data_IF_064332471562
#
_entry.id   IF_064332471562
#
_cell.length_a   1.000
_cell.length_b   1.000
_cell.length_c   1.000
_cell.angle_alpha   90.00
_cell.angle_beta   90.00
_cell.angle_gamma   90.00
#
_symmetry.space_group_name_H-M   'P 1'
#
loop_
_entity.id
_entity.type
_entity.pdbx_description
1 polymer ?
#
# COMPACT_ATOMS: atom_id res chain seq x y z
N UNK A 1 62.66 23.00 -36.51
CA UNK A 1 63.18 23.81 -35.29
C UNK A 1 62.01 23.14 -33.99
N UNK A 2 63.52 22.80 -33.38
CA UNK A 2 64.33 22.91 -32.26
C UNK A 2 63.65 22.85 -31.21
N UNK A 3 63.71 22.59 -30.00
CA UNK A 3 64.71 21.92 -28.85
C UNK A 3 63.79 22.51 -27.62
N UNK A 4 64.57 21.78 -26.60
CA UNK A 4 65.49 21.12 -26.07
C UNK A 4 64.56 20.50 -24.71
N UNK A 5 65.05 19.13 -24.29
CA UNK A 5 65.98 18.57 -23.11
C UNK A 5 66.34 19.66 -22.06
N UNK A 6 66.15 19.13 -20.63
CA UNK A 6 67.56 19.31 -19.63
C UNK A 6 66.79 17.68 -18.85
N UNK A 7 68.11 16.97 -19.24
CA UNK A 7 68.30 15.73 -18.14
C UNK A 7 69.81 16.26 -17.72
N UNK A 8 69.81 16.00 -16.25
CA UNK A 8 70.79 16.12 -15.25
C UNK A 8 70.55 15.14 -13.94
N UNK A 9 71.16 14.19 -14.25
CA UNK A 9 71.71 13.25 -13.20
C UNK A 9 73.42 13.76 -12.53
N UNK A 10 73.96 12.32 -12.03
CA UNK A 10 75.67 12.36 -11.45
C UNK A 10 75.22 12.76 -9.95
N UNK A 11 75.57 12.29 -8.60
CA UNK A 11 76.60 11.67 -8.68
C UNK A 11 77.02 10.07 -7.42
N UNK A 12 77.12 8.57 -7.87
CA UNK A 12 77.49 7.99 -6.88
C UNK A 12 78.99 8.00 -6.47
N UNK A 13 79.54 7.62 -4.99
CA UNK A 13 80.68 6.96 -4.98
C UNK A 13 80.95 7.38 -3.14
N UNK A 14 81.07 6.05 -2.11
CA UNK A 14 82.10 5.44 -1.45
C UNK A 14 81.78 5.78 -0.05
N UNK A 15 82.15 5.05 0.87
CA UNK A 15 83.14 4.20 0.86
C UNK A 15 82.83 3.36 2.50
N UNK A 16 83.06 1.86 2.15
CA UNK A 16 83.24 1.11 3.58
C UNK A 16 83.60 1.30 4.53
N UNK A 17 83.02 1.34 5.87
CA UNK A 17 83.81 1.05 7.01
C UNK A 17 82.97 -0.41 7.67
N UNK A 18 83.81 -1.73 7.47
CA UNK A 18 83.78 -2.36 7.97
C UNK A 18 84.34 -2.42 9.56
N UNK A 19 83.66 -3.39 10.36
CA UNK A 19 84.33 -3.62 11.75
C UNK A 19 84.42 -2.82 12.80
N UNK A 20 83.02 -2.70 14.29
CA UNK A 20 84.07 -3.57 15.46
C UNK A 20 82.48 -3.72 15.94
N UNK A 21 81.97 -5.19 15.95
CA UNK A 21 81.58 -6.03 16.98
C UNK A 21 82.53 -5.51 18.70
N UNK A 22 81.56 -4.86 19.52
CA UNK A 22 81.28 -5.28 20.95
C UNK A 22 80.51 -4.19 21.49
N UNK A 23 79.76 -4.60 21.89
CA UNK A 23 79.44 -4.55 23.73
C UNK A 23 77.79 -4.72 23.66
N UNK A 24 77.01 -6.05 23.79
CA UNK A 24 76.27 -6.70 23.97
C UNK A 24 76.37 -7.76 25.56
N UNK A 25 76.65 -6.82 26.47
CA UNK A 25 77.24 -7.35 27.62
C UNK A 25 76.33 -7.05 28.75
N UNK A 26 75.86 -5.72 29.12
CA UNK A 26 75.72 -5.42 30.31
C UNK A 26 74.58 -4.62 30.62
N UNK A 27 73.53 -4.18 29.40
CA UNK A 27 72.41 -3.73 29.71
C UNK A 27 71.16 -4.69 29.53
N UNK A 28 71.39 -6.28 29.35
CA UNK A 28 70.52 -7.40 29.88
C UNK A 28 70.63 -7.95 31.24
N UNK A 29 71.65 -7.62 32.24
CA UNK A 29 71.74 -7.83 33.43
C UNK A 29 71.07 -6.85 34.04
N UNK A 30 70.89 -6.01 33.77
CA UNK A 30 69.76 -5.15 34.92
C UNK A 30 68.52 -5.07 34.71
N UNK A 31 67.98 -5.55 33.51
CA UNK A 31 66.62 -5.93 33.06
C UNK A 31 66.28 -7.19 33.77
N UNK A 32 66.87 -8.00 33.71
CA UNK A 32 66.79 -9.71 34.44
C UNK A 32 66.98 -9.57 35.93
N UNK A 33 67.72 -8.68 36.66
CA UNK A 33 67.95 -8.81 38.07
C UNK A 33 66.92 -8.06 39.23
N UNK A 34 66.18 -7.67 38.93
CA UNK A 34 65.08 -6.74 39.31
C UNK A 34 63.58 -7.25 39.24
N UNK A 35 63.28 -7.69 38.23
CA UNK A 35 61.84 -8.16 37.92
C UNK A 35 61.64 -10.01 38.62
N UNK A 36 62.50 -10.70 39.02
CA UNK A 36 61.92 -12.13 39.08
C UNK A 36 61.92 -12.29 40.31
N UNK A 37 60.82 -11.08 41.15
CA UNK A 37 59.86 -11.78 42.19
C UNK A 37 58.39 -11.65 41.68
N UNK A 38 58.27 -11.53 40.66
CA UNK A 38 56.69 -10.97 39.77
C UNK A 38 56.46 -11.84 38.66
N UNK A 39 57.07 -12.73 38.26
CA UNK A 39 57.24 -14.09 37.50
C UNK A 39 57.17 -15.37 37.77
N UNK A 40 56.65 -15.39 38.96
CA UNK A 40 56.36 -16.51 39.80
C UNK A 40 55.10 -16.89 39.99
N UNK A 41 54.35 -16.48 39.22
CA UNK A 41 52.74 -16.59 38.91
C UNK A 41 52.60 -17.19 38.10
N UNK A 42 53.22 -18.13 37.19
CA UNK A 42 52.93 -18.94 35.69
C UNK A 42 52.58 -20.27 36.05
N UNK A 43 52.59 -20.65 37.32
CA UNK A 43 53.18 -22.06 38.12
C UNK A 43 51.92 -22.32 38.87
N UNK A 44 51.01 -21.78 39.68
CA UNK A 44 50.31 -21.34 40.46
C UNK A 44 48.64 -22.06 39.73
N UNK A 45 47.93 -22.84 39.60
CA UNK A 45 46.71 -22.82 39.08
C UNK A 45 45.71 -22.28 39.58
N UNK A 46 45.06 -20.98 38.87
CA UNK A 46 44.49 -19.96 39.18
C UNK A 46 43.78 -20.21 40.09
N UNK A 47 43.63 -19.15 41.25
CA UNK A 47 43.01 -19.16 42.76
C UNK A 47 41.43 -19.63 42.25
N UNK A 48 40.83 -20.02 43.02
CA UNK A 48 39.37 -19.92 43.03
C UNK A 48 38.23 -18.32 43.08
N UNK A 49 39.35 -17.34 43.08
CA UNK A 49 38.72 -16.32 42.89
C UNK A 49 38.52 -15.73 41.47
N UNK A 50 39.66 -15.84 40.35
CA UNK A 50 40.11 -16.05 39.31
C UNK A 50 39.10 -16.61 38.54
N UNK A 51 39.14 -18.01 38.83
CA UNK A 51 38.22 -19.02 38.01
C UNK A 51 36.66 -18.35 37.95
N UNK A 52 36.29 -17.94 39.61
CA UNK A 52 35.35 -17.39 39.99
C UNK A 52 34.87 -16.05 38.72
N UNK A 53 35.59 -15.15 38.50
CA UNK A 53 35.59 -14.20 37.75
C UNK A 53 35.45 -14.59 36.28
N UNK A 54 36.23 -15.74 35.69
CA UNK A 54 35.94 -15.56 34.29
C UNK A 54 35.11 -16.65 34.01
N UNK A 55 34.82 -17.68 35.03
CA UNK A 55 33.13 -17.78 35.03
C UNK A 55 31.94 -16.57 34.60
N UNK A 56 32.07 -16.04 35.65
CA UNK A 56 31.12 -14.77 35.87
C UNK A 56 31.12 -13.96 34.20
N UNK A 57 32.40 -13.53 33.65
CA UNK A 57 32.53 -12.76 32.66
C UNK A 57 31.89 -13.50 31.17
N UNK A 58 32.56 -15.33 31.58
CA UNK A 58 31.61 -15.84 30.11
C UNK A 58 30.13 -15.81 30.50
N UNK A 59 29.58 -15.82 31.88
CA UNK A 59 28.30 -15.58 31.74
C UNK A 59 27.88 -14.64 30.92
N UNK A 60 28.34 -13.18 31.66
CA UNK A 60 28.01 -11.74 31.10
C UNK A 60 27.94 -11.51 29.38
N UNK A 61 29.56 -12.60 28.92
CA UNK A 61 29.29 -12.09 27.74
C UNK A 61 27.87 -13.35 26.77
N UNK A 62 27.81 -14.23 27.20
CA UNK A 62 26.16 -14.90 26.69
C UNK A 62 25.65 -14.36 26.91
N UNK A 63 24.98 -13.63 27.99
CA UNK A 63 23.69 -12.47 28.50
C UNK A 63 23.62 -11.24 27.10
N UNK A 64 24.83 -10.72 27.10
CA UNK A 64 25.14 -9.57 26.18
C UNK A 64 24.49 -10.25 24.91
N UNK A 65 24.90 -11.25 24.02
CA UNK A 65 24.69 -12.42 23.35
C UNK A 65 23.33 -12.59 23.28
N UNK A 66 22.61 -13.15 24.08
CA UNK A 66 20.91 -13.12 24.09
C UNK A 66 20.58 -11.84 23.80
N UNK A 67 20.85 -10.89 24.74
CA UNK A 67 20.10 -9.57 24.56
C UNK A 67 20.08 -8.75 22.96
N UNK A 68 21.45 -9.03 22.48
CA UNK A 68 21.75 -8.47 20.89
C UNK A 68 21.13 -9.34 20.13
N UNK A 69 20.72 -10.59 20.31
CA UNK A 69 20.16 -11.55 19.49
C UNK A 69 18.67 -11.02 19.76
N UNK A 70 18.23 -11.14 20.68
CA UNK A 70 16.34 -10.39 21.22
C UNK A 70 16.45 -9.29 20.40
N UNK A 71 17.06 -7.83 20.26
CA UNK A 71 17.23 -7.07 19.83
C UNK A 71 17.03 -6.69 18.36
N UNK A 72 17.87 -7.77 17.67
CA UNK A 72 18.41 -7.78 16.50
C UNK A 72 17.26 -8.67 15.49
N UNK A 73 16.20 -9.49 16.27
CA UNK A 73 15.00 -10.11 16.14
C UNK A 73 13.57 -9.15 16.35
N UNK A 74 13.40 -8.42 17.16
CA UNK A 74 12.44 -7.59 17.24
C UNK A 74 12.70 -6.41 16.53
N UNK A 75 13.41 -5.93 15.87
CA UNK A 75 14.04 -4.91 15.09
C UNK A 75 13.48 -5.71 13.73
N UNK A 76 13.99 -6.63 13.20
CA UNK A 76 13.63 -7.27 11.90
C UNK A 76 12.07 -7.60 12.01
N UNK A 77 11.81 -7.98 13.04
CA UNK A 77 9.84 -8.25 12.96
C UNK A 77 9.11 -6.78 13.05
N UNK A 78 10.20 -6.07 13.52
CA UNK A 78 9.25 -4.89 13.30
C UNK A 78 8.90 -4.53 11.86
N UNK A 79 10.42 -4.18 11.12
CA UNK A 79 10.69 -4.36 9.77
C UNK A 79 9.86 -4.40 8.76
N UNK A 80 9.40 -6.44 9.35
CA UNK A 80 8.93 -7.00 8.43
C UNK A 80 7.38 -6.61 8.34
N UNK A 81 6.88 -6.42 9.85
CA UNK A 81 5.62 -5.40 10.18
C UNK A 81 5.27 -4.57 9.27
N UNK A 82 6.13 -3.36 8.83
CA UNK A 82 5.88 -2.43 8.56
C UNK A 82 6.00 -3.06 6.78
N UNK A 83 6.62 -3.61 6.45
CA UNK A 83 6.61 -3.98 4.99
C UNK A 83 5.00 -4.53 5.12
N UNK A 84 4.57 -5.42 5.81
CA UNK A 84 3.18 -6.02 5.58
C UNK A 84 2.12 -5.12 5.50
N UNK A 85 1.92 -3.92 6.25
CA UNK A 85 1.16 -3.29 7.36
C UNK A 85 1.16 -2.30 5.43
N UNK A 86 2.28 -2.06 4.58
CA UNK A 86 2.31 -1.06 3.18
C UNK A 86 1.77 -1.73 2.61
N UNK A 87 2.23 -3.21 2.05
CA UNK A 87 1.60 -4.25 1.42
C UNK A 87 -0.07 -4.45 1.55
N UNK A 88 -0.51 -4.27 2.87
CA UNK A 88 -2.05 -4.67 3.57
C UNK A 88 -3.13 -2.68 3.22
N UNK A 89 -1.94 -2.04 2.98
CA UNK A 89 -3.03 -0.97 3.41
C UNK A 89 -3.02 -0.49 1.75
N UNK A 90 -1.77 -1.21 0.35
CA UNK A 90 -1.67 -1.22 -0.84
C UNK A 90 -3.09 -2.15 -1.12
N UNK A 91 -2.98 -3.35 -0.76
CA UNK A 91 -4.13 -3.84 -1.60
C UNK A 91 -5.56 -3.80 -0.84
N UNK A 92 -5.70 -2.60 0.17
CA UNK A 92 -6.77 -2.04 0.43
C UNK A 92 -7.39 -0.88 -0.41
N UNK A 93 -6.07 -0.58 -0.66
CA UNK A 93 -6.61 0.82 -1.79
C UNK A 93 -7.23 0.23 -3.00
N UNK A 94 -6.21 -0.55 -3.53
CA UNK A 94 -7.17 -1.31 -4.88
C UNK A 94 -8.47 -2.34 -4.99
N UNK A 95 -8.75 -2.85 -3.41
CA UNK A 95 -9.74 -3.12 -2.92
C UNK A 95 -10.96 -2.12 -3.25
N UNK A 96 -10.59 -0.80 -2.78
CA UNK A 96 -11.33 0.17 -2.51
C UNK A 96 -11.77 0.96 -3.60
N UNK A 97 -10.33 0.88 -4.70
CA UNK A 97 -11.18 1.45 -6.15
C UNK A 97 -12.15 0.47 -6.88
N UNK A 98 -11.75 -1.20 -6.60
CA UNK A 98 -12.70 -1.92 -7.27
C UNK A 98 -14.47 -1.82 -6.57
N UNK A 99 -14.32 -1.49 -5.28
CA UNK A 99 -15.85 -1.11 -4.78
C UNK A 99 -16.29 -0.31 -5.13
N UNK A 100 -15.14 0.71 -5.52
CA UNK A 100 -15.93 2.18 -6.02
C UNK A 100 -16.81 1.79 -7.40
N UNK A 101 -15.91 1.02 -8.21
CA UNK A 101 -16.02 1.07 -9.65
C UNK A 101 -17.83 0.06 -9.80
N UNK A 102 -16.89 -1.33 -8.97
CA UNK A 102 -18.54 -2.01 -8.44
C UNK A 102 -20.16 -1.15 -7.93
N UNK A 103 -19.77 -0.10 -7.83
CA UNK A 103 -21.21 0.59 -7.26
C UNK A 103 -21.52 1.49 -8.05
N UNK A 104 -20.49 1.80 -9.21
CA UNK A 104 -21.11 2.57 -10.34
C UNK A 104 -22.11 1.65 -11.58
N UNK A 105 -21.63 0.26 -11.24
CA UNK A 105 -21.98 -0.79 -12.31
C UNK A 105 -23.19 -1.00 -11.55
N UNK A 106 -23.50 -0.95 -10.34
CA UNK A 106 -25.01 -1.64 -9.59
C UNK A 106 -26.16 -0.34 -10.13
N UNK A 107 -25.28 1.01 -9.84
CA UNK A 107 -26.46 1.90 -9.66
C UNK A 107 -26.61 1.96 -11.50
N UNK A 108 -25.84 2.10 -12.48
CA UNK A 108 -26.07 1.59 -13.68
C UNK A 108 -27.29 0.79 -14.32
N UNK A 109 -26.94 0.12 -13.33
CA UNK A 109 -28.11 -1.64 -13.64
C UNK A 109 -29.16 -0.89 -13.05
N UNK A 110 -29.45 -0.63 -11.91
CA UNK A 110 -30.77 -0.09 -11.10
C UNK A 110 -31.34 0.98 -12.14
N UNK A 111 -30.85 2.36 -12.44
CA UNK A 111 -31.36 3.16 -13.60
C UNK A 111 -31.52 2.05 -14.76
N UNK A 112 -31.06 1.22 -15.37
CA UNK A 112 -31.24 0.64 -16.28
C UNK A 112 -32.76 0.22 -16.36
N UNK A 113 -33.02 -0.74 -14.75
CA UNK A 113 -34.55 -1.47 -14.42
C UNK A 113 -35.20 -0.28 -14.01
N UNK A 114 -35.13 0.63 -13.98
CA UNK A 114 -36.45 1.90 -13.79
C UNK A 114 -36.63 2.10 -15.16
N UNK A 115 -35.76 2.73 -16.02
CA UNK A 115 -36.39 2.98 -17.12
C UNK A 115 -37.26 1.63 -17.79
N UNK A 116 -36.73 0.22 -17.83
CA UNK A 116 -37.18 -0.95 -18.55
C UNK A 116 -38.85 -0.47 -17.80
N UNK A 117 -38.70 -0.46 -16.56
CA UNK A 117 -40.12 -0.94 -15.60
C UNK A 117 -40.82 0.54 -16.25
N UNK A 118 -40.52 1.75 -16.52
CA UNK A 118 -41.13 2.84 -16.63
C UNK A 118 -41.92 2.32 -18.39
N UNK A 119 -40.60 2.12 -19.24
CA UNK A 119 -41.21 2.08 -20.50
C UNK A 119 -41.89 0.58 -20.39
N UNK A 120 -41.79 -0.28 -19.56
CA UNK A 120 -43.24 -1.55 -19.72
C UNK A 120 -44.77 -0.38 -19.46
N UNK A 121 -44.62 0.11 -18.40
CA UNK A 121 -45.68 1.06 -17.61
C UNK A 121 -46.53 1.61 -19.52
N UNK A 122 -46.09 2.51 -19.69
CA UNK A 122 -45.90 2.92 -21.49
C UNK A 122 -46.34 2.02 -22.49
N UNK A 123 -45.20 1.01 -22.78
CA UNK A 123 -45.50 -0.38 -23.41
C UNK A 123 -47.11 -0.80 -23.09
N UNK A 124 -47.31 -0.94 -21.72
CA UNK A 124 -48.87 -1.45 -21.46
C UNK A 124 -50.04 -0.52 -21.90
N UNK A 125 -49.83 1.03 -21.82
CA UNK A 125 -50.74 1.81 -22.00
C UNK A 125 -50.71 1.86 -23.68
N UNK A 126 -49.98 1.92 -24.10
CA UNK A 126 -49.99 1.64 -25.86
C UNK A 126 -50.72 0.10 -26.31
N UNK A 127 -50.21 -1.35 -25.59
CA UNK A 127 -50.98 -2.14 -25.98
C UNK A 127 -52.10 -2.01 -25.76
N UNK A 128 -52.78 -1.35 -24.53
CA UNK A 128 -54.09 -1.67 -24.06
C UNK A 128 -55.21 -0.54 -25.52
N UNK A 129 -54.22 0.88 -25.88
CA UNK A 129 -54.85 1.46 -27.12
C UNK A 129 -55.34 0.25 -28.18
N UNK A 130 -54.13 -0.34 -28.42
CA UNK A 130 -54.25 -1.31 -29.29
C UNK A 130 -55.24 -2.11 -29.63
N UNK A 131 -55.59 -2.64 -28.20
CA UNK A 131 -56.91 -3.53 -28.33
C UNK A 131 -57.90 -2.67 -28.08
N UNK A 132 -58.41 -1.47 -28.33
CA UNK A 132 -59.38 -0.42 -28.08
C UNK A 132 -60.16 -0.56 -29.65
N UNK A 133 -58.56 -0.11 -30.02
CA UNK A 133 -59.07 0.35 -31.66
C UNK A 133 -59.38 -0.84 -32.62
N UNK A 134 -58.91 -2.35 -31.97
CA UNK A 134 -59.40 -3.35 -32.75
C UNK A 134 -60.29 -3.51 -32.24
N UNK A 135 -61.10 -3.39 -31.02
CA UNK A 135 -62.73 -3.47 -30.50
C UNK A 135 -63.01 -2.86 -31.21
N UNK A 136 -62.87 -1.90 -31.27
CA UNK A 136 -64.33 -0.48 -31.95
C UNK A 136 -63.79 -0.59 -33.84
N UNK A 137 -63.15 -1.35 -34.31
CA UNK A 137 -62.90 -2.00 -35.45
C UNK A 137 -64.09 -3.23 -35.71
N UNK A 138 -63.97 -4.42 -34.60
CA UNK A 138 -64.97 -5.52 -34.89
C UNK A 138 -66.27 -4.53 -34.64
N UNK A 139 -66.41 -3.85 -33.31
CA UNK A 139 -67.90 -3.26 -33.32
C UNK A 139 -68.28 -2.63 -34.06
N UNK A 140 -68.00 -2.03 -35.12
CA UNK A 140 -68.09 -1.32 -36.45
C UNK A 140 -68.66 -2.33 -37.61
N UNK A 141 -67.58 -3.39 -37.52
CA UNK A 141 -68.18 -4.62 -38.48
C UNK A 141 -69.35 -5.06 -38.14
N UNK A 142 -69.88 -5.52 -36.94
CA UNK A 142 -70.89 -6.35 -36.24
C UNK A 142 -71.97 -6.03 -35.82
N UNK A 143 -72.01 -4.18 -36.54
CA UNK A 143 -72.86 -3.46 -36.20
C UNK A 143 -73.88 -2.80 -37.41
N UNK A 144 -75.14 -2.65 -37.91
CA UNK A 144 -75.66 -1.81 -38.60
C UNK A 144 -75.91 -0.77 -38.06
N UNK A 145 -75.71 0.39 -38.72
CA UNK A 145 -76.40 1.59 -38.77
C UNK A 145 -76.32 2.56 -37.00
N UNK A 146 -75.63 3.55 -36.64
CA UNK A 146 -75.95 5.07 -36.21
C UNK A 146 -75.06 5.19 -35.37
N UNK A 147 -73.72 6.44 -35.47
CA UNK A 147 -74.33 7.45 -36.33
C UNK A 147 -73.44 8.85 -35.51
N UNK A 148 -72.79 9.22 -36.08
CA UNK A 148 -71.72 10.48 -35.99
C UNK A 148 -70.48 11.13 -35.43
N UNK A 149 -69.26 11.68 -35.50
CA UNK A 149 -68.67 12.58 -35.07
C UNK A 149 -67.08 12.01 -35.16
N UNK A 150 -66.20 12.24 -35.98
CA UNK A 150 -65.16 12.97 -35.96
C UNK A 150 -64.97 13.95 -34.52
N UNK A 151 -63.67 13.50 -34.20
CA UNK A 151 -62.11 13.60 -35.27
C UNK A 151 -61.45 14.65 -34.40
N UNK A 152 -60.46 14.33 -33.31
CA UNK A 152 -58.86 15.22 -33.07
C UNK A 152 -57.79 14.66 -32.83
N UNK A 153 -56.96 13.97 -33.69
CA UNK A 153 -55.44 13.92 -33.23
C UNK A 153 -54.85 14.87 -33.68
N UNK A 154 -53.68 15.63 -32.55
CA UNK A 154 -53.05 16.04 -33.16
C UNK A 154 -52.08 16.48 -31.30
N UNK A 155 -51.19 15.26 -30.85
CA UNK A 155 -49.92 15.93 -29.99
C UNK A 155 -48.78 15.20 -30.08
N UNK A 156 -48.54 15.77 -31.15
CA UNK A 156 -46.91 15.50 -31.40
C UNK A 156 -45.94 16.35 -30.24
N UNK A 157 -45.53 15.38 -29.09
CA UNK A 157 -44.24 15.90 -28.54
C UNK A 157 -42.64 15.34 -29.06
N UNK A 158 -42.08 15.70 -29.58
CA UNK A 158 -40.28 15.36 -29.56
C UNK A 158 -39.70 15.68 -28.21
N UNK A 159 -39.07 14.37 -28.14
CA UNK A 159 -37.56 14.61 -27.25
C UNK A 159 -36.62 14.95 -27.81
N UNK A 160 -36.20 16.11 -27.45
CA UNK A 160 -35.34 16.86 -27.26
C UNK A 160 -34.19 15.78 -27.63
N UNK A 161 -32.86 15.86 -27.84
CA UNK A 161 -31.65 15.39 -27.83
C UNK A 161 -30.80 15.68 -25.96
N UNK A 162 -30.16 14.22 -25.78
CA UNK A 162 -29.15 14.28 -25.04
C UNK A 162 -28.46 13.41 -25.19
N UNK A 163 -27.22 14.27 -25.77
CA UNK A 163 -25.80 13.03 -25.81
C UNK A 163 -25.26 12.74 -24.33
N UNK A 164 -24.97 11.38 -24.30
CA UNK A 164 -24.27 11.22 -23.00
C UNK A 164 -22.71 12.00 -23.11
N UNK A 165 -22.29 12.72 -22.47
CA UNK A 165 -20.99 13.42 -22.85
C UNK A 165 -20.00 12.06 -22.75
N UNK A 166 -18.65 11.94 -23.33
CA UNK A 166 -17.55 11.04 -23.11
C UNK A 166 -17.10 10.81 -22.14
N UNK A 167 -16.96 9.62 -22.06
CA UNK A 167 -16.42 9.13 -20.20
C UNK A 167 -15.13 9.82 -20.26
N UNK A 168 -14.66 10.91 -19.62
CA UNK A 168 -13.48 11.35 -19.33
C UNK A 168 -13.13 10.16 -18.43
N UNK A 169 -12.15 9.88 -19.02
CA UNK A 169 -11.28 9.11 -18.13
C UNK A 169 -10.88 9.74 -16.53
N UNK A 170 -11.38 10.05 -15.43
CA UNK A 170 -11.49 9.72 -14.48
C UNK A 170 -10.65 8.33 -13.58
N UNK A 171 -9.36 8.68 -13.50
CA UNK A 171 -8.79 8.16 -12.48
C UNK A 171 -9.41 7.54 -11.68
N UNK A 172 -9.29 5.98 -11.14
CA UNK A 172 -10.21 5.48 -10.76
C UNK A 172 -9.87 5.84 -9.19
N UNK A 173 -8.93 6.45 -9.05
CA UNK A 173 -8.60 7.88 -7.30
C UNK A 173 -10.04 8.68 -7.45
N UNK A 174 -9.86 9.03 -8.32
CA UNK A 174 -11.51 10.07 -8.36
C UNK A 174 -12.70 9.84 -7.86
N UNK A 175 -13.21 8.15 -8.70
CA UNK A 175 -14.37 7.71 -7.87
C UNK A 175 -14.31 7.31 -6.62
N UNK A 176 -13.23 7.08 -5.85
CA UNK A 176 -13.17 6.16 -4.87
C UNK A 176 -13.22 7.79 -4.02
N UNK A 177 -12.01 9.04 -3.94
CA UNK A 177 -12.28 10.26 -3.49
C UNK A 177 -13.74 10.77 -3.41
N UNK A 178 -14.79 10.36 -4.35
CA UNK A 178 -16.20 10.54 -4.82
C UNK A 178 -17.05 10.13 -3.72
N UNK A 179 -16.68 8.26 -3.01
CA UNK A 179 -17.29 7.78 -2.29
C UNK A 179 -17.43 8.23 -0.99
N UNK A 180 -18.60 8.87 -0.27
CA UNK A 180 -18.58 9.15 0.84
C UNK A 180 -18.04 8.24 2.09
N UNK A 181 -18.33 6.69 1.75
CA UNK A 181 -17.55 5.58 2.69
C UNK A 181 -16.06 5.70 3.23
N UNK A 182 -15.55 5.65 1.67
CA UNK A 182 -14.09 5.23 0.81
C UNK A 182 -13.29 6.79 1.13
N UNK A 183 -13.97 7.62 0.40
CA UNK A 183 -12.78 8.68 0.41
C UNK A 183 -12.30 9.45 1.48
N UNK A 184 -11.88 9.42 2.07
CA UNK A 184 -11.62 10.29 4.12
C UNK A 184 -10.22 9.14 3.75
N UNK A 185 -10.92 8.25 4.04
CA UNK A 185 -9.71 6.99 4.43
C UNK A 185 -8.88 6.88 3.32
N UNK A 186 -9.07 6.18 2.55
CA UNK A 186 -8.49 5.99 0.42
C UNK A 186 -7.20 7.50 0.73
N UNK A 187 -7.53 8.87 0.99
CA UNK A 187 -7.24 9.96 0.31
C UNK A 187 -5.95 9.83 1.75
N UNK A 188 -5.83 9.54 2.92
CA UNK A 188 -5.41 9.16 4.24
C UNK A 188 -3.99 8.53 3.77
N UNK A 189 -4.33 7.10 3.51
CA UNK A 189 -3.49 6.24 2.80
C UNK A 189 -2.63 6.56 1.34
N UNK A 190 -3.32 7.28 0.67
CA UNK A 190 -2.37 7.39 -0.51
C UNK A 190 -1.20 8.49 -0.10
N UNK A 191 -1.63 9.62 0.78
CA UNK A 191 -0.66 10.55 1.58
C UNK A 191 0.59 9.63 2.10
N UNK A 192 0.71 8.74 3.07
CA UNK A 192 1.01 7.91 3.51
C UNK A 192 2.24 7.49 2.85
N UNK A 193 1.28 6.36 1.72
CA UNK A 193 2.37 5.42 0.87
C UNK A 193 3.32 6.59 0.28
N UNK A 194 2.92 7.79 -0.53
CA UNK A 194 3.86 8.78 -1.47
C UNK A 194 4.21 9.50 -0.66
N UNK A 195 4.28 10.42 0.63
CA UNK A 195 5.12 10.37 1.76
C UNK A 195 6.45 9.59 1.74
N UNK A 196 6.03 8.13 2.37
CA UNK A 196 7.32 7.47 2.57
C UNK A 196 7.87 6.84 1.12
N UNK A 197 7.94 7.28 0.06
CA UNK A 197 8.70 7.03 -1.25
C UNK A 197 8.94 8.24 -1.33
N UNK A 198 8.94 9.55 -1.09
CA UNK A 198 9.30 10.85 -1.29
C UNK A 198 10.73 11.08 -0.22
N UNK A 199 10.71 10.02 1.19
CA UNK A 199 11.68 10.48 1.87
C UNK A 199 12.85 9.72 1.80
N UNK A 200 13.01 9.43 0.39
CA UNK A 200 14.35 9.02 -0.37
C UNK A 200 14.71 10.14 -0.90
N UNK A 201 15.09 10.84 -0.24
CA UNK A 201 15.87 12.00 -0.59
C UNK A 201 16.81 11.98 -1.28
N UNK A 202 16.57 12.89 -2.30
CA UNK A 202 17.38 13.18 -3.44
C UNK A 202 19.13 12.16 -3.37
N UNK A 203 19.80 11.71 -4.32
CA UNK A 203 21.26 12.09 -4.71
C UNK A 203 21.86 12.95 -4.35
N UNK A 204 21.91 14.03 -4.33
CA UNK A 204 22.19 15.19 -4.85
C UNK A 204 22.73 15.46 -2.80
N UNK A 205 22.26 15.59 -2.15
CA UNK A 205 22.52 15.63 -0.79
C UNK A 205 23.28 14.53 -0.13
N UNK A 206 23.56 13.25 -0.25
CA UNK A 206 24.41 12.12 -0.27
C UNK A 206 25.86 12.37 -0.37
N UNK A 207 26.07 13.59 -1.46
CA UNK A 207 27.51 13.96 -1.73
C UNK A 207 28.13 14.39 -1.35
N UNK A 208 27.47 15.57 -0.04
CA UNK A 208 28.42 16.63 0.33
C UNK A 208 28.51 15.79 1.94
N UNK A 209 29.60 15.07 1.62
CA UNK A 209 30.09 14.28 2.77
C UNK A 209 30.01 15.04 3.98
N UNK A 210 29.54 14.88 5.09
CA UNK A 210 30.17 15.16 6.61
C UNK A 210 29.83 14.07 7.22
N UNK A 211 30.48 12.75 7.19
CA UNK A 211 31.11 11.41 7.65
C UNK A 211 32.69 12.19 7.91
N UNK A 212 32.07 12.95 9.58
CA UNK A 212 33.42 12.93 10.22
C UNK A 212 33.14 11.48 11.56
N UNK A 213 33.17 10.48 11.01
CA UNK A 213 33.59 9.16 11.82
C UNK A 213 34.72 8.88 12.43
N UNK A 214 35.13 9.63 13.12
CA UNK A 214 36.47 9.45 13.88
C UNK A 214 36.16 7.70 14.17
N UNK A 215 36.99 7.12 13.86
CA UNK A 215 37.30 5.43 13.30
C UNK A 215 37.98 5.68 14.93
N UNK A 216 38.04 5.72 15.90
CA UNK A 216 38.14 4.97 17.86
C UNK A 216 37.62 4.03 17.88
N UNK A 217 38.22 2.94 17.97
CA UNK A 217 38.25 1.80 18.62
C UNK A 217 37.46 1.80 20.13
N UNK A 218 36.35 2.31 20.37
CA UNK A 218 35.82 2.12 21.64
C UNK A 218 35.09 1.29 21.71
N UNK A 219 35.52 0.93 22.52
CA UNK A 219 34.62 -0.78 23.32
C UNK A 219 32.91 0.11 23.38
N UNK A 220 32.05 -0.61 22.30
CA UNK A 220 30.43 0.02 22.70
C UNK A 220 29.98 -0.74 23.40
N UNK A 221 29.84 0.25 24.56
CA UNK A 221 28.52 0.20 25.22
C UNK A 221 27.36 -0.33 24.94
N UNK A 222 27.31 -1.40 25.23
CA UNK A 222 26.09 -2.22 25.09
C UNK A 222 25.27 -1.15 25.51
N UNK A 223 25.00 -0.66 26.61
CA UNK A 223 23.80 0.04 26.86
C UNK A 223 23.39 1.15 26.15
N UNK A 224 24.51 2.09 25.25
CA UNK A 224 24.22 2.94 24.42
C UNK A 224 23.69 2.50 22.90
N UNK A 225 24.13 1.07 22.58
CA UNK A 225 23.42 0.60 21.56
C UNK A 225 22.19 0.16 21.15
N UNK A 226 21.89 -0.52 22.90
CA UNK A 226 20.85 -0.95 23.22
C UNK A 226 19.77 0.12 23.60
N UNK A 227 20.33 1.49 23.73
CA UNK A 227 19.22 2.80 23.86
C UNK A 227 18.70 3.28 22.28
N UNK A 228 19.96 3.51 21.29
CA UNK A 228 19.63 3.76 19.74
C UNK A 228 18.94 2.05 19.34
N UNK A 229 18.63 1.10 19.69
CA UNK A 229 17.97 0.40 19.43
C UNK A 229 16.68 0.26 19.78
N UNK A 230 16.45 0.47 20.85
CA UNK A 230 14.81 1.06 21.57
C UNK A 230 14.50 2.01 20.94
N UNK A 231 15.16 3.06 21.14
CA UNK A 231 14.87 4.70 20.21
C UNK A 231 14.08 4.19 18.64
N UNK A 232 14.74 3.21 17.76
CA UNK A 232 14.26 2.68 16.76
C UNK A 232 12.69 2.08 16.40
N UNK A 233 12.99 1.15 17.85
CA UNK A 233 11.80 0.57 17.64
C UNK A 233 10.63 0.95 18.42
N UNK A 234 10.33 2.11 19.03
CA UNK A 234 9.80 2.82 19.93
C UNK A 234 9.30 3.83 17.94
N UNK A 235 9.94 4.17 17.39
CA UNK A 235 9.70 4.98 16.30
C UNK A 235 9.43 4.18 15.20
N UNK A 236 9.59 2.98 14.81
CA UNK A 236 8.52 1.83 13.97
C UNK A 236 7.32 1.26 14.59
N UNK A 237 7.12 1.67 15.89
CA UNK A 237 5.85 0.75 16.50
C UNK A 237 5.09 1.81 16.68
N UNK A 238 5.54 3.14 16.80
CA UNK A 238 4.64 4.58 16.04
C UNK A 238 3.90 4.42 15.08
N UNK A 239 4.76 3.97 14.05
CA UNK A 239 4.61 3.96 12.40
C UNK A 239 3.33 2.97 12.76
N UNK A 240 3.89 2.25 12.95
CA UNK A 240 3.22 0.64 12.93
C UNK A 240 1.96 1.17 13.39
N UNK A 241 1.84 1.49 14.21
CA UNK A 241 0.72 2.03 15.11
C UNK A 241 -0.25 3.47 14.37
N UNK A 242 0.15 3.93 13.78
CA UNK A 242 -0.19 4.47 12.75
C UNK A 242 -1.32 4.30 11.33
N UNK A 243 -0.24 3.78 11.07
CA UNK A 243 -0.38 2.61 9.67
C UNK A 243 -1.41 1.59 10.00
N UNK A 244 -1.76 0.84 11.19
CA UNK A 244 -2.86 0.20 11.81
C UNK A 244 -4.06 1.02 12.04
N UNK A 245 -4.06 2.02 12.18
CA UNK A 245 -5.29 3.16 12.70
C UNK A 245 -5.79 3.50 10.86
N UNK A 246 -5.12 3.51 10.28
CA UNK A 246 -5.31 3.69 8.42
C UNK A 246 -6.18 2.66 7.91
N UNK A 247 -4.78 1.61 7.97
CA UNK A 247 -5.82 0.34 7.91
C UNK A 247 -7.07 0.02 8.22
N UNK A 248 -7.50 0.25 9.33
CA UNK A 248 -8.95 0.16 10.04
C UNK A 248 -9.61 1.39 9.71
N UNK A 249 -9.36 2.63 9.42
CA UNK A 249 -10.89 3.23 8.62
C UNK A 249 -10.28 3.10 7.15
N UNK A 250 -9.56 2.50 6.46
CA UNK A 250 -10.34 2.04 5.13
C UNK A 250 -10.42 0.44 5.52
N UNK A 251 -10.73 -0.77 6.54
CA UNK A 251 -11.74 -1.56 6.78
C UNK A 251 -12.63 -1.04 6.86
N UNK A 252 -13.10 -0.28 7.90
CA UNK A 252 -14.53 0.24 8.20
C UNK A 252 -15.22 0.79 6.87
N UNK A 253 -14.46 1.47 6.04
CA UNK A 253 -15.22 2.17 4.86
C UNK A 253 -15.33 1.18 4.07
N UNK A 254 -14.52 -0.10 3.44
CA UNK A 254 -14.85 -0.91 3.01
C UNK A 254 -16.06 -1.60 3.53
N UNK A 255 -15.86 -1.87 4.53
CA UNK A 255 -16.97 -2.85 5.05
C UNK A 255 -18.66 -1.94 4.80
N UNK A 256 -18.28 -0.94 5.31
CA UNK A 256 -19.27 0.44 4.97
C UNK A 256 -20.20 0.20 3.40
N UNK A 257 -19.30 0.20 2.78
CA UNK A 257 -19.59 0.44 1.63
C UNK A 257 -20.07 -1.08 1.26
N UNK A 258 -19.63 -2.60 1.42
CA UNK A 258 -20.28 -3.37 1.24
C UNK A 258 -21.76 -3.83 1.68
N UNK A 259 -22.03 -3.45 2.56
CA UNK A 259 -23.49 -3.24 3.38
C UNK A 259 -24.39 -2.17 2.55
N UNK A 260 -23.81 -1.09 2.00
CA UNK A 260 -24.76 -0.09 1.22
C UNK A 260 -24.68 -0.92 -0.34
N UNK A 261 -23.75 -1.39 -0.89
CA UNK A 261 -23.46 -2.49 -2.15
C UNK A 261 -25.30 -3.96 -1.92
N UNK A 262 -24.69 -4.65 -0.66
CA UNK A 262 -25.73 -5.34 -0.80
C UNK A 262 -27.18 -4.50 -0.26
N UNK A 263 -27.51 -3.52 -0.01
CA UNK A 263 -28.71 -2.93 0.24
C UNK A 263 -29.27 -2.89 -1.36
N UNK A 264 -28.04 -2.11 -2.11
CA UNK A 264 -28.75 -1.80 -3.50
C UNK A 264 -28.77 -3.26 -4.31
N UNK A 265 -28.29 -4.32 -4.05
CA UNK A 265 -28.18 -5.07 -4.63
C UNK A 265 -29.93 -6.32 -4.21
N UNK A 266 -30.21 -5.95 -3.48
CA UNK A 266 -31.50 -6.48 -2.76
C UNK A 266 -32.56 -5.47 -3.83
N UNK A 267 -32.24 -4.06 -3.77
CA UNK A 267 -33.22 -3.23 -4.75
C UNK A 267 -33.29 -3.62 -6.26
N UNK A 268 -32.49 -4.15 -6.59
CA UNK A 268 -32.20 -4.33 -8.01
C UNK A 268 -32.85 -5.48 -8.15
N UNK A 269 -32.46 -6.27 -7.48
CA UNK A 269 -33.11 -7.99 -7.64
C UNK A 269 -35.08 -8.04 -7.36
N UNK A 270 -35.37 -6.96 -6.63
CA UNK A 270 -37.10 -6.35 -6.50
C UNK A 270 -37.19 -6.11 -8.24
N UNK A 271 -36.76 -4.79 -8.54
CA UNK A 271 -36.87 -4.46 -9.68
C UNK A 271 -36.41 -4.89 -11.41
N UNK A 272 -35.49 -6.33 -10.54
CA UNK A 272 -35.47 -6.84 -12.10
C UNK A 272 -36.88 -7.98 -12.17
N UNK A 273 -36.77 -9.06 -10.63
CA UNK A 273 -38.23 -9.52 -11.02
C UNK A 273 -39.56 -8.59 -11.44
N UNK A 274 -39.38 -7.63 -11.37
CA UNK A 274 -41.14 -6.73 -11.36
C UNK A 274 -41.05 -6.56 -12.93
N UNK A 275 -39.65 -6.31 -13.38
CA UNK A 275 -39.79 -5.86 -15.18
C UNK A 275 -39.51 -7.60 -15.77
N UNK A 276 -39.21 -8.47 -15.45
CA UNK A 276 -39.05 -9.89 -15.75
C UNK A 276 -40.63 -10.27 -15.87
N UNK A 277 -41.67 -10.23 -14.72
CA UNK A 277 -42.72 -10.20 -14.79
C UNK A 277 -43.88 -9.19 -15.67
N UNK A 278 -43.63 -8.43 -15.54
CA UNK A 278 -44.12 -7.51 -16.33
C UNK A 278 -44.05 -7.94 -17.99
N UNK A 279 -42.80 -7.92 -18.47
CA UNK A 279 -42.13 -8.46 -19.96
C UNK A 279 -42.70 -9.60 -20.26
N UNK A 280 -42.69 -10.84 -19.44
CA UNK A 280 -43.57 -12.06 -19.52
C UNK A 280 -45.08 -11.79 -19.88
N UNK A 281 -45.73 -11.07 -18.96
CA UNK A 281 -47.30 -10.51 -19.14
C UNK A 281 -47.94 -10.13 -20.25
N UNK A 282 -46.65 -9.05 -20.73
CA UNK A 282 -47.04 -8.02 -22.26
C UNK A 282 -46.40 -9.29 -23.95
N UNK A 283 -45.45 -9.83 -23.29
CA UNK A 283 -45.53 -10.90 -24.65
C UNK A 283 -46.20 -11.92 -24.64
N UNK A 284 -46.76 -12.23 -23.70
CA UNK A 284 -48.21 -13.05 -23.69
C UNK A 284 -49.13 -12.34 -24.18
N UNK A 285 -49.48 -11.02 -23.97
CA UNK A 285 -50.66 -10.55 -24.42
C UNK A 285 -50.03 -9.80 -25.68
N UNK A 286 -49.44 -9.59 -25.89
CA UNK A 286 -48.58 -9.11 -27.95
C UNK A 286 -49.02 -10.33 -28.71
N UNK A 287 -48.29 -11.50 -28.09
CA UNK A 287 -48.45 -12.73 -28.77
C UNK A 287 -50.27 -12.99 -28.94
N UNK A 288 -50.92 -13.07 -28.26
CA UNK A 288 -52.24 -12.94 -28.35
C UNK A 288 -53.43 -11.83 -29.26
N UNK A 289 -52.67 -10.40 -29.06
CA UNK A 289 -53.19 -9.66 -30.61
C UNK A 289 -52.60 -10.28 -31.97
N UNK A 290 -51.49 -10.56 -31.77
CA UNK A 290 -50.66 -11.55 -33.31
C UNK A 290 -51.30 -12.70 -33.78
N UNK A 291 -51.83 -13.68 -33.06
CA UNK A 291 -52.46 -14.46 -33.49
C UNK A 291 -54.28 -14.13 -33.50
N UNK A 292 -54.36 -13.30 -33.74
CA UNK A 292 -55.74 -13.10 -34.45
C UNK A 292 -55.72 -12.18 -35.71
#
# INVERSE_FOLDING_TARGET
>A
MAAGLRKYGLDDSNHNFAGFNDNDGMTNEFLSTSSATYLASDRLAPGPEVTAMREAEVRRQEVLRQMKQIESRTLQSSKNSKILLNESEKVGLETAEALAGQREQLQNTERKLDNMVGDLKDTQRNINGIKSVFSSLKTWWNTPKQGAQSGNASKESSPTQETPASPSESCDADRVLKNTNLGSAYQRSQTSITSAQQSSTHPALTLKGFDDDDEDEVVQDYRVTSRKVNAQLDTDLDDISSGLSRLKGLAMGLGDEIVDQNALLDNIGKKADLADNKIGSQNAQMKKILKR
#
